data_IF_411842830647
#
_entry.id   IF_411842830647
#
_cell.length_a   1.000
_cell.length_b   1.000
_cell.length_c   1.000
_cell.angle_alpha   90.00
_cell.angle_beta   90.00
_cell.angle_gamma   90.00
#
_symmetry.space_group_name_H-M   'P 1'
#
loop_
_entity.id
_entity.type
_entity.pdbx_description
1 polymer ?
#
# COMPACT_ATOMS: atom_id res chain seq x y z
N UNK A 1 31.13 62.35 23.06
CA UNK A 1 31.88 63.63 22.37
C UNK A 1 33.24 64.12 23.53
N UNK A 2 33.95 64.40 22.63
CA UNK A 2 35.08 64.94 23.28
C UNK A 2 35.37 66.43 23.45
N UNK A 3 35.51 66.58 24.17
CA UNK A 3 35.89 68.37 24.98
C UNK A 3 37.56 68.61 24.64
N UNK A 4 37.98 69.67 24.02
CA UNK A 4 39.14 70.55 23.82
C UNK A 4 39.25 71.21 24.96
N UNK A 5 40.30 71.58 25.49
CA UNK A 5 40.30 72.58 26.42
C UNK A 5 42.00 72.76 26.53
N UNK A 6 42.47 74.68 26.58
CA UNK A 6 43.33 74.45 25.54
C UNK A 6 44.45 73.82 24.63
N UNK A 7 43.71 73.59 23.54
CA UNK A 7 44.26 72.55 22.47
C UNK A 7 44.54 71.38 22.63
N UNK A 8 44.77 70.63 23.69
CA UNK A 8 45.24 69.37 23.80
C UNK A 8 43.65 68.73 23.84
N UNK A 9 43.91 67.23 23.41
CA UNK A 9 42.78 66.23 23.29
C UNK A 9 42.95 65.76 24.60
N UNK A 10 41.90 65.58 25.42
CA UNK A 10 41.63 64.89 26.58
C UNK A 10 40.47 63.91 26.22
N UNK A 11 41.20 62.67 25.75
CA UNK A 11 40.58 61.64 25.77
C UNK A 11 39.75 61.37 26.81
N UNK A 12 38.52 61.36 26.76
CA UNK A 12 37.98 60.59 28.18
C UNK A 12 38.32 59.06 28.21
N UNK A 13 39.47 58.77 29.15
CA UNK A 13 39.69 57.72 29.20
C UNK A 13 38.76 56.48 30.11
N UNK A 14 38.51 56.16 29.87
CA UNK A 14 37.53 54.49 30.45
C UNK A 14 38.81 54.16 31.74
N UNK A 15 38.33 53.64 32.72
CA UNK A 15 39.73 52.53 33.28
C UNK A 15 40.12 51.88 32.47
N UNK A 16 41.94 51.82 32.20
CA UNK A 16 42.62 50.78 31.91
C UNK A 16 41.64 49.42 32.53
N UNK A 17 41.96 47.85 32.29
CA UNK A 17 41.90 46.91 32.99
C UNK A 17 42.63 46.83 34.25
N UNK A 18 43.80 47.53 34.60
CA UNK A 18 44.54 47.24 35.62
C UNK A 18 43.86 48.04 36.45
N UNK A 19 43.17 48.95 36.37
CA UNK A 19 42.40 50.27 37.18
C UNK A 19 41.39 49.72 37.58
N UNK A 20 40.53 49.06 36.48
CA UNK A 20 39.36 47.95 36.85
C UNK A 20 39.16 47.05 37.67
N UNK A 21 40.59 46.59 37.83
CA UNK A 21 41.36 45.40 38.73
C UNK A 21 41.45 45.91 40.05
N UNK A 22 42.09 47.18 40.59
CA UNK A 22 42.04 47.61 41.40
C UNK A 22 40.98 47.96 42.48
N UNK A 23 40.06 48.49 41.19
CA UNK A 23 38.36 48.82 42.37
C UNK A 23 38.14 47.59 42.52
N UNK A 24 38.43 46.43 41.79
CA UNK A 24 37.87 44.90 42.39
C UNK A 24 38.47 44.67 43.67
N UNK A 25 39.81 45.34 44.09
CA UNK A 25 40.53 44.96 45.11
C UNK A 25 41.88 43.94 44.56
N UNK A 26 42.76 44.18 43.50
CA UNK A 26 43.83 43.82 43.24
C UNK A 26 45.17 44.86 44.13
N UNK A 27 45.61 44.30 44.60
CA UNK A 27 46.94 44.70 45.44
C UNK A 27 47.99 45.34 44.52
N UNK A 28 48.10 44.46 43.60
CA UNK A 28 49.37 44.44 43.31
C UNK A 28 49.76 45.95 41.80
N UNK A 29 51.01 46.14 41.40
CA UNK A 29 51.22 46.77 40.62
C UNK A 29 51.08 46.22 39.48
N UNK A 30 50.98 47.53 38.51
CA UNK A 30 50.55 47.36 36.60
C UNK A 30 51.45 46.47 36.18
N UNK A 31 52.93 46.39 36.17
CA UNK A 31 53.46 45.25 35.73
C UNK A 31 53.59 43.49 36.30
N UNK A 32 53.10 43.65 37.26
CA UNK A 32 52.37 42.34 37.96
C UNK A 32 51.22 42.36 37.25
N UNK A 33 50.37 43.05 37.35
CA UNK A 33 48.95 42.83 36.55
C UNK A 33 49.54 42.07 35.17
N UNK A 34 50.26 43.01 34.18
CA UNK A 34 50.38 42.68 33.07
C UNK A 34 51.11 41.43 32.85
N UNK A 35 52.30 40.93 33.62
CA UNK A 35 52.42 39.66 33.77
C UNK A 35 51.54 38.39 33.97
N UNK A 36 50.80 38.81 34.84
CA UNK A 36 49.73 37.68 34.97
C UNK A 36 49.23 37.21 34.16
N UNK A 37 47.96 38.81 32.98
CA UNK A 37 47.92 38.87 31.87
C UNK A 37 48.30 37.85 30.51
N UNK A 38 49.74 37.89 30.54
CA UNK A 38 50.52 37.51 29.54
C UNK A 38 50.91 36.10 30.06
N UNK A 39 50.66 35.32 30.94
CA UNK A 39 50.57 34.01 31.50
C UNK A 39 48.61 33.14 31.23
N UNK A 40 47.97 33.86 31.08
CA UNK A 40 46.47 33.83 30.75
C UNK A 40 46.41 33.03 29.18
N UNK A 41 45.72 31.86 29.64
CA UNK A 41 45.17 31.22 28.00
C UNK A 41 44.20 31.83 27.91
N UNK A 42 43.56 32.70 26.87
CA UNK A 42 42.11 33.15 26.62
C UNK A 42 41.83 31.91 25.39
N UNK A 43 40.83 31.34 25.66
CA UNK A 43 39.59 30.10 24.96
C UNK A 43 38.88 30.90 24.07
N UNK A 44 38.37 31.04 22.84
CA UNK A 44 37.30 31.44 22.01
C UNK A 44 35.71 30.84 23.20
N UNK A 45 34.71 31.27 23.83
CA UNK A 45 34.04 30.69 24.39
C UNK A 45 33.82 31.12 25.59
N UNK A 46 34.56 31.85 26.67
CA UNK A 46 33.96 32.36 27.56
C UNK A 46 34.64 31.52 29.01
N UNK A 47 35.43 30.26 29.41
CA UNK A 47 35.97 29.57 30.22
C UNK A 47 36.98 30.36 30.47
N UNK A 48 37.24 30.63 32.22
CA UNK A 48 38.22 30.78 32.68
C UNK A 48 38.82 29.66 33.53
N UNK A 49 39.94 28.85 32.61
CA UNK A 49 40.64 28.29 33.35
C UNK A 49 41.38 28.89 34.87
N UNK A 50 40.96 28.65 35.70
CA UNK A 50 41.90 28.97 36.84
C UNK A 50 42.52 27.57 37.59
N UNK A 51 43.92 27.60 37.40
CA UNK A 51 44.59 26.51 38.38
C UNK A 51 45.66 27.30 39.44
N UNK A 52 45.34 27.09 40.85
CA UNK A 52 45.33 27.12 41.65
C UNK A 52 46.68 26.84 42.18
N UNK A 53 47.42 25.96 41.42
CA UNK A 53 48.76 25.70 42.12
C UNK A 53 49.79 25.51 41.22
N UNK A 54 50.96 26.45 41.82
CA UNK A 54 52.05 26.70 40.72
C UNK A 54 52.70 25.38 40.61
N UNK A 55 52.39 25.16 38.75
CA UNK A 55 53.87 24.86 38.40
C UNK A 55 54.87 25.26 38.83
N UNK A 56 55.77 24.38 39.17
CA UNK A 56 57.76 24.86 39.95
C UNK A 56 58.13 25.49 38.19
N UNK A 57 59.24 25.73 38.73
CA UNK A 57 60.15 26.66 37.82
C UNK A 57 60.85 25.89 36.82
N UNK A 58 59.95 25.69 36.19
CA UNK A 58 59.86 24.96 34.07
C UNK A 58 59.29 25.75 33.47
N UNK A 59 59.04 26.51 32.39
CA UNK A 59 58.10 26.10 31.15
C UNK A 59 56.77 24.59 30.86
N UNK A 60 55.81 24.83 30.68
CA UNK A 60 54.78 24.07 31.07
C UNK A 60 54.35 24.29 29.41
N UNK A 61 53.99 23.41 28.70
CA UNK A 61 52.92 23.17 27.39
C UNK A 61 51.45 22.56 27.31
N UNK A 62 50.42 23.95 27.50
CA UNK A 62 49.38 23.23 27.71
C UNK A 62 48.90 22.74 26.21
N UNK A 63 48.78 21.22 25.87
CA UNK A 63 48.43 21.03 24.55
C UNK A 63 47.08 20.78 24.54
N UNK A 64 45.81 21.22 24.02
CA UNK A 64 44.88 21.19 23.64
C UNK A 64 44.83 19.87 22.79
N UNK A 65 44.40 18.96 22.68
CA UNK A 65 44.07 18.21 21.42
C UNK A 65 42.78 18.07 21.42
N UNK A 66 42.03 18.90 20.38
CA UNK A 66 40.68 18.45 20.25
C UNK A 66 40.85 17.03 19.25
N UNK A 67 40.61 16.08 20.46
CA UNK A 67 39.84 14.62 19.32
C UNK A 67 39.28 15.30 18.35
N UNK A 68 39.69 14.91 17.30
CA UNK A 68 39.43 15.23 15.48
C UNK A 68 37.59 14.86 15.63
N UNK A 69 37.02 16.14 14.82
CA UNK A 69 35.93 16.37 14.41
C UNK A 69 35.36 15.00 14.26
N UNK A 70 34.40 14.44 15.27
CA UNK A 70 33.36 13.25 15.60
C UNK A 70 33.10 13.24 14.49
N UNK A 71 32.87 12.27 13.55
CA UNK A 71 32.58 12.20 12.23
C UNK A 71 31.25 11.22 12.29
N UNK A 72 30.14 12.12 11.89
CA UNK A 72 28.48 12.04 12.78
C UNK A 72 27.79 11.14 11.46
N UNK A 73 28.44 10.74 10.75
CA UNK A 73 28.39 10.35 9.05
C UNK A 73 27.53 9.59 8.92
N UNK A 74 26.68 9.06 8.46
CA UNK A 74 25.77 7.65 8.21
C UNK A 74 26.53 6.47 8.13
N UNK A 75 27.46 6.55 7.77
CA UNK A 75 28.53 5.30 7.50
C UNK A 75 29.02 5.11 8.71
N UNK A 76 29.37 5.71 9.70
CA UNK A 76 30.40 5.98 11.09
C UNK A 76 29.32 5.26 12.24
N UNK A 77 28.14 5.60 12.34
CA UNK A 77 27.09 5.17 13.06
C UNK A 77 26.58 3.83 13.14
N UNK A 78 27.40 3.13 13.74
CA UNK A 78 26.93 1.61 13.87
C UNK A 78 25.28 1.55 14.19
N UNK A 79 25.04 0.49 13.59
CA UNK A 79 23.27 -0.41 13.36
C UNK A 79 23.31 -1.39 14.39
N UNK A 80 22.78 -1.35 15.50
CA UNK A 80 22.47 -2.70 16.22
C UNK A 80 21.48 -3.53 14.95
N UNK A 81 21.69 -4.90 14.48
CA UNK A 81 20.87 -5.38 13.99
C UNK A 81 20.68 -6.56 14.63
N UNK A 82 20.66 -7.00 15.62
CA UNK A 82 20.78 -8.38 16.84
C UNK A 82 19.34 -9.47 16.08
N UNK A 83 18.20 -7.46 16.58
CA UNK A 83 16.25 -8.11 16.25
C UNK A 83 15.88 -7.37 14.88
N UNK A 84 16.73 -6.90 14.29
CA UNK A 84 16.18 -6.34 12.76
C UNK A 84 15.95 -7.23 11.76
N UNK A 85 17.07 -8.57 11.84
CA UNK A 85 17.26 -9.61 10.84
C UNK A 85 17.90 -8.92 9.69
N UNK A 86 18.49 -8.09 9.49
CA UNK A 86 18.99 -7.38 8.77
C UNK A 86 20.72 -7.52 8.46
N UNK A 87 21.24 -8.07 7.42
CA UNK A 87 23.00 -7.94 7.59
C UNK A 87 23.72 -6.31 7.71
N UNK A 88 23.15 -5.30 7.55
CA UNK A 88 23.52 -3.69 7.70
C UNK A 88 24.10 -3.88 9.01
N UNK A 89 25.24 -3.13 9.09
CA UNK A 89 26.11 -3.02 10.52
C UNK A 89 26.08 -1.31 10.88
N UNK A 90 25.66 -0.39 9.85
CA UNK A 90 25.97 0.69 10.22
C UNK A 90 24.69 1.19 9.54
N UNK A 91 24.39 2.69 9.88
CA UNK A 91 22.88 3.13 9.79
C UNK A 91 22.60 3.53 8.25
N UNK A 92 23.47 4.21 7.04
CA UNK A 92 23.21 3.53 6.06
C UNK A 92 23.25 3.09 5.27
N UNK A 93 23.82 1.60 5.25
CA UNK A 93 24.03 0.36 4.85
C UNK A 93 22.19 -0.20 5.18
N UNK A 94 21.64 -0.27 6.48
CA UNK A 94 20.62 -0.24 7.12
C UNK A 94 19.43 0.23 6.59
N UNK A 95 19.39 1.89 6.06
CA UNK A 95 18.47 2.66 5.09
C UNK A 95 18.35 2.04 3.83
N UNK A 96 19.41 1.42 2.79
CA UNK A 96 19.77 1.03 1.97
C UNK A 96 18.59 -0.29 1.57
N UNK A 97 19.26 -0.92 2.51
CA UNK A 97 18.50 -2.68 2.49
C UNK A 97 17.32 -2.58 3.08
N UNK A 98 16.70 -1.61 3.87
CA UNK A 98 15.17 -1.35 4.42
C UNK A 98 14.54 -0.85 2.77
N UNK A 99 15.16 -0.06 2.21
CA UNK A 99 14.63 0.36 0.91
C UNK A 99 15.15 -0.66 -0.13
N UNK A 100 15.72 -1.15 -0.40
CA UNK A 100 15.65 -2.29 -1.12
C UNK A 100 14.40 -2.86 -0.71
N UNK A 101 14.37 -3.57 0.09
CA UNK A 101 13.50 -4.84 0.70
C UNK A 101 11.88 -3.84 0.47
N UNK A 102 12.03 -3.03 0.75
CA UNK A 102 10.64 -2.06 0.31
C UNK A 102 10.10 -2.50 -1.52
N UNK A 103 11.05 -2.01 -2.12
CA UNK A 103 11.23 -1.86 -3.48
C UNK A 103 10.46 -3.47 -3.88
N UNK A 104 11.25 -4.18 -3.67
CA UNK A 104 11.26 -5.67 -3.71
C UNK A 104 9.53 -6.22 -3.23
N UNK A 105 9.07 -5.92 -2.69
CA UNK A 105 8.23 -6.19 -1.69
C UNK A 105 6.75 -5.24 -3.13
N UNK A 106 7.11 -4.14 -3.13
CA UNK A 106 6.62 -3.41 -3.81
C UNK A 106 6.19 -4.24 -5.63
N UNK A 107 7.37 -4.59 -6.04
CA UNK A 107 7.66 -5.11 -7.47
C UNK A 107 6.48 -6.39 -7.18
N UNK A 108 6.29 -7.55 -6.35
CA UNK A 108 5.94 -8.33 -5.67
C UNK A 108 4.41 -8.52 -5.65
N UNK A 109 3.90 -7.22 -5.47
CA UNK A 109 2.43 -6.71 -5.30
C UNK A 109 2.26 -6.15 -6.46
N UNK A 110 3.32 -5.34 -6.90
CA UNK A 110 2.25 -4.74 -8.43
C UNK A 110 2.40 -6.16 -9.60
N UNK A 111 2.86 -6.99 -9.34
CA UNK A 111 3.09 -7.75 -10.39
C UNK A 111 1.72 -8.78 -10.12
N UNK A 112 1.79 -9.09 -8.95
CA UNK A 112 0.21 -10.21 -8.41
C UNK A 112 -1.41 -9.07 -8.91
N UNK A 113 -1.33 -7.93 -8.64
CA UNK A 113 -2.43 -6.74 -8.87
C UNK A 113 -2.64 -7.07 -10.77
N UNK A 114 -1.22 -7.12 -11.39
CA UNK A 114 -1.43 -6.96 -13.03
C UNK A 114 -1.86 -8.49 -13.09
N UNK A 115 -1.62 -9.29 -12.61
CA UNK A 115 -2.23 -10.68 -12.60
C UNK A 115 -3.59 -10.29 -12.45
N UNK A 116 -4.19 -10.27 -11.66
CA UNK A 116 -5.76 -9.66 -11.59
C UNK A 116 -6.44 -8.26 -12.36
N UNK A 117 -5.28 -8.28 -13.50
CA UNK A 117 -5.62 -7.76 -14.40
C UNK A 117 -6.11 -5.55 -14.88
N UNK A 118 -5.37 -5.69 -13.67
CA UNK A 118 -4.94 -4.18 -13.04
C UNK A 118 -3.37 -4.14 -13.78
N UNK A 119 -3.26 -3.02 -14.33
CA UNK A 119 -1.97 -2.62 -14.55
C UNK A 119 -1.30 -1.56 -13.87
N UNK A 120 -0.12 -2.23 -12.70
CA UNK A 120 0.54 -1.67 -11.32
C UNK A 120 1.90 -1.84 -11.36
N UNK A 121 2.31 -0.32 -11.47
CA UNK A 121 3.99 -0.50 -12.09
C UNK A 121 4.64 -0.52 -10.12
N UNK A 122 5.70 -1.22 -10.34
CA UNK A 122 6.23 -1.26 -8.86
C UNK A 122 7.08 0.46 -8.22
N UNK A 123 6.84 0.89 -9.30
CA UNK A 123 7.24 2.48 -8.75
C UNK A 123 5.76 3.14 -8.03
N UNK A 124 4.72 2.74 -8.16
CA UNK A 124 3.78 3.38 -8.16
C UNK A 124 3.89 3.93 -6.47
N UNK A 125 3.19 4.90 -6.24
CA UNK A 125 2.94 4.62 -4.59
C UNK A 125 2.31 3.78 -3.81
N UNK A 126 2.48 3.50 -3.06
CA UNK A 126 1.56 2.49 -2.01
C UNK A 126 0.22 2.91 -2.16
N UNK A 127 -0.26 4.54 -2.27
CA UNK A 127 -1.57 4.74 -2.21
C UNK A 127 -2.39 4.62 -3.22
N UNK A 128 -0.97 4.74 -4.27
CA UNK A 128 -1.73 4.38 -5.65
C UNK A 128 -2.12 2.83 -5.79
N UNK A 129 -1.20 2.58 -5.75
CA UNK A 129 -1.48 0.59 -5.53
C UNK A 129 -2.77 0.21 -4.50
N UNK A 130 -2.93 0.55 -3.85
CA UNK A 130 -3.95 0.70 -3.42
C UNK A 130 -5.11 1.10 -4.04
N UNK A 131 -5.52 2.04 -4.92
CA UNK A 131 -6.55 2.25 -5.62
C UNK A 131 -6.60 1.31 -6.80
N UNK A 132 -5.79 1.35 -7.35
CA UNK A 132 -5.21 0.09 -7.89
C UNK A 132 -6.16 -1.58 -7.77
N UNK A 133 -5.84 -1.72 -6.18
CA UNK A 133 -6.39 -2.92 -5.57
C UNK A 133 -7.71 -3.01 -5.53
N UNK A 134 -8.08 -1.55 -5.38
CA UNK A 134 -10.03 -1.66 -5.80
C UNK A 134 -10.48 -1.61 -6.64
N UNK A 135 -9.59 -1.13 -7.99
CA UNK A 135 -9.89 -1.62 -9.72
C UNK A 135 -10.17 -3.24 -9.56
N UNK A 136 -9.40 -4.24 -9.31
CA UNK A 136 -9.64 -5.49 -9.19
C UNK A 136 -11.30 -5.84 -9.52
N UNK A 137 -11.60 -6.50 -11.10
CA UNK A 137 -12.84 -7.25 -10.77
C UNK A 137 -12.49 -8.21 -10.21
N UNK A 138 -13.91 -8.21 -9.09
CA UNK A 138 -13.96 -9.21 -8.32
C UNK A 138 -15.14 -10.17 -8.96
N UNK A 139 -15.80 -9.41 -10.66
CA UNK A 139 -16.85 -10.27 -11.16
C UNK A 139 -16.76 -11.97 -11.10
N UNK A 140 -18.30 -11.91 -11.25
CA UNK A 140 -18.51 -13.07 -11.21
C UNK A 140 -17.97 -13.90 -12.59
N UNK A 141 -17.13 -15.08 -13.15
CA UNK A 141 -17.00 -15.42 -14.39
C UNK A 141 -17.86 -15.53 -15.03
N UNK A 142 -18.16 -15.48 -16.08
CA UNK A 142 -19.39 -15.61 -16.95
C UNK A 142 -18.87 -15.96 -18.02
N UNK A 143 -19.89 -16.96 -18.55
CA UNK A 143 -19.77 -17.57 -19.71
C UNK A 143 -21.08 -17.64 -20.55
N UNK A 144 -21.34 -17.35 -21.80
CA UNK A 144 -22.49 -17.61 -22.74
C UNK A 144 -22.24 -18.18 -23.87
N UNK A 145 -23.27 -18.95 -24.70
CA UNK A 145 -23.24 -19.98 -25.45
C UNK A 145 -24.53 -20.26 -26.01
N UNK A 146 -24.37 -21.52 -26.75
CA UNK A 146 -25.74 -22.29 -27.16
C UNK A 146 -25.70 -23.59 -26.61
N UNK A 147 -26.57 -24.24 -26.53
CA UNK A 147 -26.89 -25.86 -26.63
C UNK A 147 -27.73 -26.51 -27.46
N UNK A 148 -28.01 -27.15 -28.10
CA UNK A 148 -28.99 -27.53 -28.81
C UNK A 148 -30.29 -28.39 -28.12
N UNK A 149 -31.09 -28.79 -28.05
CA UNK A 149 -31.94 -29.69 -27.30
C UNK A 149 -32.11 -30.90 -28.18
N UNK A 150 -32.46 -32.54 -26.70
CA UNK A 150 -32.27 -33.39 -27.67
C UNK A 150 -32.95 -34.34 -27.27
N UNK A 151 -34.05 -34.00 -26.90
CA UNK A 151 -35.75 -34.88 -27.13
C UNK A 151 -35.47 -35.32 -26.10
N UNK A 152 -34.59 -35.06 -24.44
CA UNK A 152 -34.89 -35.52 -23.47
C UNK A 152 -34.75 -34.83 -22.33
N UNK A 153 -35.24 -35.22 -20.88
CA UNK A 153 -35.60 -34.93 -19.92
C UNK A 153 -34.16 -34.27 -19.20
N UNK A 154 -32.87 -34.60 -19.78
CA UNK A 154 -32.01 -33.92 -19.08
C UNK A 154 -30.74 -33.82 -20.59
N UNK A 155 -29.82 -32.72 -20.11
CA UNK A 155 -28.73 -32.92 -20.87
C UNK A 155 -27.96 -32.15 -20.16
N UNK A 156 -26.52 -32.19 -20.75
CA UNK A 156 -25.06 -32.07 -20.30
C UNK A 156 -24.62 -30.92 -21.54
N UNK A 157 -24.18 -30.10 -20.75
CA UNK A 157 -23.51 -29.00 -21.18
C UNK A 157 -22.26 -28.62 -20.92
N UNK A 158 -21.39 -29.22 -21.05
CA UNK A 158 -19.90 -29.23 -20.97
C UNK A 158 -19.23 -28.25 -20.56
N UNK A 159 -19.60 -26.86 -21.23
CA UNK A 159 -19.05 -25.61 -21.12
C UNK A 159 -19.63 -24.77 -19.85
N UNK A 160 -21.12 -25.18 -19.00
CA UNK A 160 -21.38 -25.34 -18.00
C UNK A 160 -20.47 -25.70 -16.90
N UNK A 161 -19.35 -26.64 -16.80
CA UNK A 161 -19.07 -27.16 -15.74
C UNK A 161 -18.10 -26.41 -14.71
N UNK A 162 -18.42 -25.91 -13.49
CA UNK A 162 -17.49 -25.34 -12.68
C UNK A 162 -18.48 -24.06 -12.55
N UNK A 163 -19.86 -23.56 -13.20
CA UNK A 163 -20.53 -22.64 -12.82
C UNK A 163 -21.27 -22.36 -12.11
N UNK A 164 -21.66 -22.20 -10.61
CA UNK A 164 -22.67 -22.27 -10.22
C UNK A 164 -24.51 -22.11 -10.51
N UNK A 165 -24.53 -20.64 -11.16
CA UNK A 165 -25.47 -20.23 -11.42
C UNK A 165 -25.72 -20.13 -13.46
N UNK A 166 -26.81 -20.53 -13.72
CA UNK A 166 -27.05 -20.78 -15.11
C UNK A 166 -28.62 -19.82 -15.65
N UNK A 167 -28.58 -19.40 -16.71
CA UNK A 167 -29.69 -19.23 -17.21
C UNK A 167 -29.87 -19.79 -18.69
N UNK A 168 -31.13 -20.25 -19.31
CA UNK A 168 -30.75 -20.94 -20.47
C UNK A 168 -32.23 -20.42 -20.87
N UNK A 169 -32.04 -19.85 -21.89
CA UNK A 169 -33.79 -19.33 -22.90
C UNK A 169 -33.64 -19.61 -24.26
N UNK A 170 -34.63 -20.38 -24.89
CA UNK A 170 -34.94 -20.18 -26.28
C UNK A 170 -36.71 -19.86 -26.32
N UNK A 171 -36.20 -19.79 -28.04
CA UNK A 171 -37.71 -19.33 -28.59
C UNK A 171 -37.46 -19.86 -29.79
N UNK A 172 -38.69 -21.33 -29.89
CA UNK A 172 -38.78 -22.41 -30.93
C UNK A 172 -40.54 -22.21 -31.05
N UNK A 173 -40.91 -22.49 -32.39
CA UNK A 173 -42.75 -22.93 -31.90
C UNK A 173 -42.19 -24.02 -32.11
N UNK A 174 -42.73 -25.59 -31.52
CA UNK A 174 -42.63 -26.67 -31.23
C UNK A 174 -43.70 -27.38 -30.05
N UNK A 175 -43.81 -28.84 -31.11
CA UNK A 175 -44.66 -29.72 -30.18
C UNK A 175 -44.33 -30.76 -29.50
N UNK A 176 -44.16 -30.41 -28.14
CA UNK A 176 -43.09 -31.53 -27.38
C UNK A 176 -43.63 -31.83 -25.78
N UNK A 177 -45.11 -31.55 -25.24
CA UNK A 177 -45.50 -31.79 -24.08
C UNK A 177 -47.02 -31.40 -24.23
N UNK A 178 -47.12 -32.55 -23.63
CA UNK A 178 -48.95 -32.52 -23.53
C UNK A 178 -49.81 -31.58 -24.87
N UNK A 179 -49.07 -32.34 -26.20
CA UNK A 179 -49.31 -31.75 -27.15
C UNK A 179 -49.22 -30.16 -27.63
N UNK A 180 -48.99 -29.21 -26.53
CA UNK A 180 -48.79 -28.05 -26.61
C UNK A 180 -47.74 -27.52 -27.92
N UNK A 181 -48.00 -25.91 -28.05
CA UNK A 181 -46.79 -25.53 -29.14
C UNK A 181 -46.22 -24.20 -28.51
N UNK A 182 -45.10 -24.39 -27.87
CA UNK A 182 -44.03 -23.78 -27.05
C UNK A 182 -43.94 -22.58 -27.75
N UNK A 183 -43.66 -21.10 -27.74
CA UNK A 183 -43.27 -20.08 -28.15
C UNK A 183 -41.79 -19.75 -27.28
N UNK A 184 -41.67 -19.62 -26.25
CA UNK A 184 -40.38 -19.12 -25.82
C UNK A 184 -40.35 -20.24 -24.17
N UNK A 185 -39.28 -21.18 -24.05
CA UNK A 185 -38.85 -21.54 -22.98
C UNK A 185 -37.56 -20.63 -22.15
N UNK A 186 -37.92 -20.25 -20.91
CA UNK A 186 -36.68 -19.89 -19.64
C UNK A 186 -36.31 -20.52 -18.61
N UNK A 187 -35.12 -20.94 -18.29
CA UNK A 187 -34.79 -21.51 -17.71
C UNK A 187 -33.32 -20.78 -16.22
N UNK A 188 -34.02 -20.62 -15.47
CA UNK A 188 -32.87 -20.25 -14.52
C UNK A 188 -32.71 -21.06 -13.30
N UNK A 189 -31.37 -21.24 -12.99
CA UNK A 189 -30.70 -22.05 -12.00
C UNK A 189 -29.69 -20.85 -11.07
N UNK A 190 -30.21 -20.10 -10.12
CA UNK A 190 -28.89 -19.60 -8.98
C UNK A 190 -29.25 -20.28 -8.08
N UNK A 191 -28.69 -19.99 -6.90
CA UNK A 191 -28.30 -20.49 -5.61
C UNK A 191 -29.80 -19.89 -5.02
N UNK A 192 -30.77 -18.95 -5.69
CA UNK A 192 -31.53 -18.02 -4.60
C UNK A 192 -32.65 -18.86 -5.40
N UNK A 193 -32.86 -19.12 -7.04
CA UNK A 193 -34.54 -19.56 -7.74
C UNK A 193 -33.55 -20.83 -8.53
N UNK A 194 -35.01 -21.61 -8.24
CA UNK A 194 -34.92 -22.77 -9.20
C UNK A 194 -36.42 -22.31 -10.10
N UNK A 195 -36.86 -21.86 -11.49
CA UNK A 195 -37.79 -21.62 -11.74
C UNK A 195 -37.80 -21.91 -13.24
N UNK A 196 -38.65 -22.34 -13.87
CA UNK A 196 -39.04 -22.63 -15.35
C UNK A 196 -40.40 -21.84 -15.63
N UNK A 197 -39.78 -21.37 -16.50
CA UNK A 197 -40.71 -20.27 -17.32
C UNK A 197 -41.39 -20.51 -18.38
N UNK A 198 -42.32 -20.60 -19.22
CA UNK A 198 -42.47 -20.84 -20.43
C UNK A 198 -43.96 -20.06 -20.91
N UNK A 199 -43.75 -19.76 -22.31
CA UNK A 199 -45.12 -19.44 -22.82
C UNK A 199 -45.22 -20.37 -24.49
N UNK A 200 -46.84 -20.81 -24.27
CA UNK A 200 -47.53 -21.88 -25.27
C UNK A 200 -48.65 -21.71 -25.85
N UNK A 201 -49.08 -22.15 -26.73
CA UNK A 201 -50.50 -21.95 -26.98
C UNK A 201 -50.81 -23.78 -26.71
N UNK A 202 -52.09 -23.76 -26.49
CA UNK A 202 -52.79 -24.98 -26.65
C UNK A 202 -53.34 -25.17 -27.95
N UNK A 203 -53.72 -26.50 -28.52
CA UNK A 203 -54.15 -27.22 -29.49
C UNK A 203 -55.30 -26.28 -30.47
N UNK A 204 -54.88 -25.84 -31.77
CA UNK A 204 -55.26 -25.13 -32.47
C UNK A 204 -55.94 -23.51 -31.49
N UNK A 205 -55.64 -22.82 -30.35
CA UNK A 205 -56.25 -22.34 -29.79
C UNK A 205 -55.48 -20.73 -30.05
N UNK A 206 -56.27 -19.79 -30.17
CA UNK A 206 -55.68 -18.29 -30.75
C UNK A 206 -54.93 -17.69 -29.74
N UNK A 207 -55.31 -18.94 -28.43
CA UNK A 207 -54.69 -18.23 -27.10
C UNK A 207 -53.26 -17.90 -26.56
N UNK A 208 -52.62 -16.93 -26.30
CA UNK A 208 -51.12 -17.49 -25.31
C UNK A 208 -51.44 -17.38 -24.02
N UNK A 209 -50.40 -18.91 -23.34
CA UNK A 209 -51.04 -18.96 -22.35
C UNK A 209 -49.37 -18.80 -21.53
N UNK A 210 -49.08 -18.17 -20.55
CA UNK A 210 -48.25 -18.04 -19.73
C UNK A 210 -48.27 -19.24 -18.85
N UNK A 211 -47.09 -19.41 -18.17
CA UNK A 211 -47.06 -20.46 -17.06
C UNK A 211 -45.74 -20.40 -16.49
N UNK A 212 -45.85 -19.94 -14.93
CA UNK A 212 -44.46 -20.49 -14.36
C UNK A 212 -44.72 -21.76 -13.17
N UNK A 213 -43.75 -22.51 -13.51
CA UNK A 213 -43.68 -23.66 -12.49
C UNK A 213 -42.78 -23.52 -11.62
N UNK A 214 -42.77 -23.34 -9.91
CA UNK A 214 -41.86 -23.14 -9.23
C UNK A 214 -41.96 -24.81 -8.84
N UNK A 215 -41.01 -25.56 -9.65
CA UNK A 215 -40.88 -26.81 -9.85
C UNK A 215 -39.58 -27.20 -8.64
N UNK A 216 -39.46 -27.79 -7.55
CA UNK A 216 -38.49 -28.22 -6.41
C UNK A 216 -37.20 -29.00 -7.05
N UNK A 217 -37.71 -29.83 -8.71
CA UNK A 217 -37.47 -31.66 -9.41
C UNK A 217 -36.69 -30.60 -10.53
N UNK A 218 -36.51 -29.05 -10.90
CA UNK A 218 -35.39 -28.36 -11.49
C UNK A 218 -34.08 -28.52 -10.69
N UNK A 219 -33.18 -29.02 -11.51
CA UNK A 219 -31.76 -30.14 -10.82
C UNK A 219 -30.94 -29.69 -11.82
N UNK A 220 -29.48 -28.48 -11.56
CA UNK A 220 -28.55 -28.48 -12.25
C UNK A 220 -27.05 -28.63 -10.96
N UNK A 221 -26.26 -29.69 -12.22
CA UNK A 221 -25.26 -30.14 -11.58
C UNK A 221 -23.79 -29.66 -12.03
N UNK A 222 -23.39 -28.78 -11.03
CA UNK A 222 -22.19 -27.92 -11.63
C UNK A 222 -20.94 -28.43 -12.09
N UNK A 223 -20.58 -29.36 -11.73
CA UNK A 223 -19.76 -30.58 -11.37
C UNK A 223 -19.40 -30.78 -13.05
N UNK A 224 -20.23 -31.17 -13.78
CA UNK A 224 -20.10 -31.65 -15.22
C UNK A 224 -20.85 -31.11 -16.17
N UNK A 225 -21.96 -30.07 -16.02
CA UNK A 225 -22.63 -28.82 -16.79
C UNK A 225 -23.96 -29.78 -17.06
N UNK A 226 -24.70 -30.65 -16.36
CA UNK A 226 -26.12 -31.07 -16.52
C UNK A 226 -26.82 -30.69 -15.93
N UNK A 227 -27.74 -30.31 -16.93
CA UNK A 227 -29.33 -30.05 -16.61
C UNK A 227 -30.42 -30.89 -16.76
N UNK A 228 -31.05 -30.88 -16.03
CA UNK A 228 -32.37 -32.16 -15.70
C UNK A 228 -33.58 -31.21 -15.57
N UNK A 229 -34.62 -31.37 -16.44
CA UNK A 229 -36.13 -31.11 -16.66
C UNK A 229 -36.27 -31.37 -15.12
N UNK A 230 -37.31 -30.42 -14.56
CA UNK A 230 -38.49 -30.50 -13.83
C UNK A 230 -39.68 -31.33 -13.93
N UNK A 231 -40.02 -32.39 -13.95
CA UNK A 231 -41.32 -32.96 -14.12
C UNK A 231 -41.45 -33.51 -15.47
N UNK A 232 -42.16 -33.30 -16.08
CA UNK A 232 -42.54 -34.03 -17.56
C UNK A 232 -41.68 -32.89 -18.93
N UNK A 233 -40.74 -31.89 -18.63
CA UNK A 233 -40.08 -31.00 -19.35
C UNK A 233 -38.97 -32.36 -19.97
N UNK A 234 -38.98 -31.75 -21.22
CA UNK A 234 -38.29 -32.27 -22.35
C UNK A 234 -37.48 -31.10 -22.68
N UNK A 235 -36.39 -31.40 -23.07
CA UNK A 235 -35.41 -30.55 -23.84
C UNK A 235 -35.31 -30.49 -25.33
N UNK A 236 -35.97 -29.46 -26.17
CA UNK A 236 -36.70 -29.44 -27.72
C UNK A 236 -35.28 -29.64 -28.63
N UNK A 237 -35.81 -30.85 -29.07
CA UNK A 237 -35.25 -32.07 -29.92
C UNK A 237 -34.80 -30.74 -31.10
N UNK A 238 -33.52 -30.49 -31.18
CA UNK A 238 -32.97 -29.47 -32.42
C UNK A 238 -33.17 -28.00 -32.19
N UNK A 239 -33.76 -27.62 -31.07
CA UNK A 239 -34.17 -26.38 -30.92
C UNK A 239 -32.81 -25.84 -30.05
N UNK A 240 -32.12 -24.44 -30.78
CA UNK A 240 -31.16 -23.42 -29.77
C UNK A 240 -32.10 -22.89 -28.64
N UNK A 241 -30.82 -23.39 -27.42
CA UNK A 241 -31.10 -22.35 -26.03
C UNK A 241 -29.82 -21.88 -26.02
N UNK A 242 -30.06 -20.27 -25.77
CA UNK A 242 -29.03 -19.22 -25.62
C UNK A 242 -28.88 -19.27 -23.72
N UNK A 243 -27.76 -19.81 -23.52
CA UNK A 243 -27.79 -19.44 -21.96
C UNK A 243 -26.61 -18.31 -21.87
N UNK A 244 -26.61 -17.99 -20.47
CA UNK A 244 -25.28 -17.02 -19.66
C UNK A 244 -25.35 -18.01 -18.21
N UNK A 245 -24.32 -17.66 -18.32
CA UNK A 245 -23.48 -18.69 -16.76
C UNK A 245 -22.68 -17.96 -15.97
N UNK A 246 -22.78 -18.05 -14.65
CA UNK A 246 -21.50 -17.70 -13.72
C UNK A 246 -21.10 -18.17 -12.63
N UNK A 247 -19.73 -17.74 -11.90
CA UNK A 247 -19.88 -18.28 -10.66
C UNK A 247 -20.09 -17.31 -9.85
N UNK A 248 -20.65 -18.00 -8.39
CA UNK A 248 -21.00 -17.31 -7.20
C UNK A 248 -19.86 -16.44 -6.58
#
# INVERSE_FOLDING_TARGET
MAIKVNGKLVAGAGKSAYESAKDGGYTGTEDEFNTSLANSVTVDGGGVMSMNESFGAAPFTLTFTEDGENDVSASEITYNNTESGMAATNTQEAIDELFQSVSEGKSVIAAAVTDKGVETAATDSFTAMAQKIEQISTGAEIVSGTFVGNGSNSITVPSLAGYSNVVAITTAKSRELANREFLTVSLFYTDSVKLLAYVYRSDNSADVRYSYLNTTNLTYNAQNGKITGGGSMVFINGVTYNYVAWKS
#
